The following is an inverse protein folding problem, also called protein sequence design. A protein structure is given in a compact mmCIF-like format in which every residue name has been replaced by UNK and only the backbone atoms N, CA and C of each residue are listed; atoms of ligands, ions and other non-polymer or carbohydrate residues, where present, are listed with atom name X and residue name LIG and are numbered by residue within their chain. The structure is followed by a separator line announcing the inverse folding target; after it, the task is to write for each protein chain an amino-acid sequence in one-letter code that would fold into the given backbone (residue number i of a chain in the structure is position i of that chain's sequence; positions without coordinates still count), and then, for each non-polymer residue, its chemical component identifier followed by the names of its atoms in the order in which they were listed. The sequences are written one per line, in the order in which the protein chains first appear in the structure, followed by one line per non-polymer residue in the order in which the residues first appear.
data_IF_061501138225
#
_entry.id   IF_061501138225
#
_cell.length_a   1.000
_cell.length_b   1.000
_cell.length_c   1.000
_cell.angle_alpha   90.00
_cell.angle_beta   90.00
_cell.angle_gamma   90.00
#
_symmetry.space_group_name_H-M   'P 1'
#
loop_
_entity.id
_entity.type
_entity.pdbx_description
1 polymer ?
#
# COMPACT_ATOMS: atom_id res chain seq x y z
N UNK A 1 5.76 4.69 15.09
CA UNK A 1 7.00 4.64 13.88
C UNK A 1 7.40 3.09 13.74
N UNK A 2 6.74 1.90 12.86
CA UNK A 2 7.73 0.17 12.90
C UNK A 2 8.84 0.49 12.36
N UNK A 3 9.62 -0.11 12.55
CA UNK A 3 11.32 -0.33 12.05
C UNK A 3 11.10 -2.13 11.26
N UNK A 4 10.91 -1.86 10.00
CA UNK A 4 10.82 -3.08 9.34
C UNK A 4 12.26 -4.12 9.57
N UNK A 5 12.19 -5.63 9.64
CA UNK A 5 13.54 -6.04 9.65
C UNK A 5 13.65 -6.34 8.48
N UNK A 6 13.14 -6.65 7.43
CA UNK A 6 13.78 -6.78 6.24
C UNK A 6 13.34 -5.60 5.02
N UNK A 7 13.86 -5.07 4.22
CA UNK A 7 13.72 -4.22 3.17
C UNK A 7 12.08 -4.16 2.21
N UNK A 8 11.36 -3.84 2.31
CA UNK A 8 9.59 -3.43 1.87
C UNK A 8 9.71 -4.37 0.77
N UNK A 9 10.92 -3.98 0.11
CA UNK A 9 11.17 -4.98 -1.62
C UNK A 9 11.08 -6.15 -1.69
N UNK A 10 12.07 -6.81 -0.46
CA UNK A 10 12.65 -8.52 -0.18
C UNK A 10 11.20 -8.74 0.21
N UNK A 11 10.32 -8.08 1.05
CA UNK A 11 9.01 -8.90 1.75
C UNK A 11 8.33 -8.98 0.67
N UNK A 12 7.78 -7.89 -0.48
CA UNK A 12 6.93 -7.92 -1.44
C UNK A 12 7.38 -9.12 -2.42
N UNK A 13 8.73 -9.35 -2.39
CA UNK A 13 8.97 -10.26 -3.03
C UNK A 13 9.00 -11.81 -2.56
N UNK A 14 8.95 -12.12 -1.40
CA UNK A 14 8.50 -13.05 -0.82
C UNK A 14 7.02 -13.21 -0.99
N UNK A 15 6.08 -12.12 -0.90
CA UNK A 15 4.44 -12.63 -1.06
C UNK A 15 3.87 -11.90 -2.33
N UNK A 16 4.75 -12.29 -3.46
CA UNK A 16 4.33 -11.82 -4.78
C UNK A 16 3.77 -12.55 -5.37
N UNK A 17 3.07 -13.94 -4.77
CA UNK A 17 1.90 -14.64 -5.13
C UNK A 17 0.43 -13.94 -4.63
N UNK A 18 0.93 -12.79 -3.95
CA UNK A 18 -0.21 -12.88 -3.14
C UNK A 18 -0.18 -11.41 -3.21
N UNK A 19 0.66 -10.30 -4.06
CA UNK A 19 0.35 -8.95 -4.76
C UNK A 19 -0.76 -8.73 -5.81
N UNK A 20 -1.68 -7.94 -5.08
CA UNK A 20 -3.08 -7.49 -6.17
C UNK A 20 -2.36 -6.42 -6.85
N UNK A 21 -3.05 -6.23 -7.70
CA UNK A 21 -2.57 -4.93 -8.54
C UNK A 21 -4.03 -3.90 -8.32
N UNK A 22 -3.91 -2.69 -8.28
CA UNK A 22 -4.49 -1.20 -7.38
C UNK A 22 -4.73 -0.44 -8.99
N UNK A 23 -5.63 -0.17 -9.18
CA UNK A 23 -5.82 1.06 -9.80
C UNK A 23 -5.88 2.38 -9.05
N UNK A 24 -4.99 3.37 -9.02
CA UNK A 24 -4.89 4.28 -7.88
C UNK A 24 -5.92 5.43 -8.57
N UNK A 25 -7.08 5.72 -8.25
CA UNK A 25 -7.95 6.47 -8.80
C UNK A 25 -8.14 7.76 -7.80
N UNK A 26 -7.89 9.13 -8.44
CA UNK A 26 -8.04 10.41 -7.72
C UNK A 26 -9.22 11.35 -8.87
N UNK A 27 -10.35 11.89 -7.56
CA UNK A 27 -10.79 12.35 -8.73
C UNK A 27 -11.50 12.00 -9.59
N UNK A 28 -11.62 11.00 -9.67
CA UNK A 28 -12.81 9.72 -10.92
C UNK A 28 -11.79 9.53 -11.87
N UNK A 29 -10.46 9.70 -11.88
CA UNK A 29 -9.71 9.25 -13.22
C UNK A 29 -8.38 8.59 -12.67
N UNK A 30 -7.83 7.43 -13.36
CA UNK A 30 -6.97 6.56 -12.68
C UNK A 30 -5.56 7.70 -13.57
N UNK A 31 -4.78 8.01 -11.62
CA UNK A 31 -4.02 8.76 -11.69
C UNK A 31 -2.29 7.78 -11.97
N UNK A 32 -2.49 6.03 -11.21
CA UNK A 32 -1.33 5.64 -11.28
C UNK A 32 -1.98 3.91 -11.10
N UNK A 33 -1.07 3.08 -11.36
CA UNK A 33 -1.30 1.86 -11.15
C UNK A 33 -0.17 1.02 -9.70
N UNK A 34 -0.49 0.47 -8.99
CA UNK A 34 0.73 0.14 -8.13
C UNK A 34 -0.27 -1.38 -7.83
N UNK A 35 1.23 -1.86 -7.18
CA UNK A 35 0.75 -3.69 -6.59
C UNK A 35 1.06 -3.70 -5.35
N UNK A 36 0.23 -3.59 -4.72
CA UNK A 36 -0.16 -3.93 -3.37
C UNK A 36 -0.21 -5.18 -2.62
N UNK A 37 0.25 -5.60 -1.42
CA UNK A 37 -0.12 -6.62 -0.79
C UNK A 37 -1.13 -6.03 0.78
N UNK A 38 -2.70 -6.65 0.55
CA UNK A 38 -3.59 -6.62 1.69
C UNK A 38 -2.78 -7.03 2.64
N UNK A 39 -3.47 -6.03 3.58
CA UNK A 39 -2.74 -6.86 5.07
C UNK A 39 -3.68 -6.40 6.31
N UNK A 40 -3.34 -6.77 7.72
CA UNK A 40 -4.74 -6.65 8.89
C UNK A 40 -3.06 -6.54 9.87
N UNK A 41 -3.45 -5.29 10.68
CA UNK A 41 -3.21 -4.70 11.87
C UNK A 41 -3.81 -4.98 13.17
N UNK A 42 -3.57 -4.98 13.81
CA UNK A 42 -4.56 -4.93 15.14
C UNK A 42 -6.11 -4.10 14.54
N UNK A 43 -6.63 -5.20 13.52
CA UNK A 43 -7.77 -4.89 13.51
C UNK A 43 -7.96 -3.87 12.11
N UNK A 44 -7.05 -3.29 11.83
CA UNK A 44 -7.37 -2.11 10.65
C UNK A 44 -6.53 -2.94 9.25
N UNK A 45 -7.34 -2.63 8.30
CA UNK A 45 -6.84 -3.28 7.38
C UNK A 45 -6.22 -2.60 6.43
N UNK A 46 -5.05 -2.47 5.80
CA UNK A 46 -4.39 -1.76 5.20
C UNK A 46 -4.27 -2.43 3.25
N UNK A 47 -3.59 -1.42 2.73
CA UNK A 47 -3.12 -2.27 1.70
C UNK A 47 -1.61 -1.92 1.83
N UNK A 48 -0.40 -2.82 1.98
CA UNK A 48 0.72 -2.24 2.01
C UNK A 48 1.69 -2.00 0.11
N UNK A 49 1.95 -0.88 -0.28
CA UNK A 49 2.76 -0.61 -1.28
C UNK A 49 4.09 -0.24 -0.92
N UNK A 50 4.96 -0.39 -1.80
CA UNK A 50 6.48 0.27 -2.25
C UNK A 50 5.94 1.84 -2.34
N UNK A 51 7.32 2.38 -1.94
CA UNK A 51 7.71 3.50 -1.81
C UNK A 51 7.54 4.93 -3.06
N UNK A 52 7.52 3.46 -4.16
CA UNK A 52 7.67 4.21 -5.71
C UNK A 52 5.73 4.51 -5.78
N UNK A 53 4.97 3.74 -5.07
CA UNK A 53 3.65 4.38 -4.83
C UNK A 53 3.19 5.64 -5.14
N UNK A 54 2.09 6.28 -5.93
CA UNK A 54 2.09 7.96 -5.44
C UNK A 54 0.92 7.84 -4.97
N UNK A 55 0.58 7.33 -3.92
CA UNK A 55 -0.85 7.39 -3.04
C UNK A 55 -0.92 8.93 -1.92
N UNK A 56 -2.18 9.02 -1.90
CA UNK A 56 -2.38 9.86 -1.03
C UNK A 56 -3.93 9.79 -0.41
N UNK A 57 -3.93 10.36 0.73
CA UNK A 57 -5.42 10.05 1.36
C UNK A 57 -6.20 10.75 0.05
N UNK A 58 -7.47 10.15 0.51
CA UNK A 58 -8.80 10.55 -0.71
C UNK A 58 -8.40 9.74 -2.28
N UNK A 59 -7.16 8.80 -2.45
CA UNK A 59 -7.62 8.31 -3.56
C UNK A 59 -8.10 6.85 -3.29
N UNK A 60 -9.05 6.24 -4.22
CA UNK A 60 -10.01 5.48 -4.69
C UNK A 60 -8.72 4.19 -5.36
N UNK A 61 -8.47 3.38 -4.26
CA UNK A 61 -7.90 1.74 -5.02
C UNK A 61 -8.96 1.12 -5.46
N UNK A 62 -9.27 0.75 -6.71
CA UNK A 62 -9.73 -0.02 -7.45
C UNK A 62 -8.87 -1.30 -7.64
N UNK A 63 -9.16 -2.23 -7.19
CA UNK A 63 -8.86 -4.28 -7.94
C UNK A 63 -10.14 -4.84 -7.93
N UNK A 64 -9.60 -6.26 -8.66
CA UNK A 64 -11.02 -7.08 -8.87
C UNK A 64 -11.69 -7.51 -8.17
N UNK A 65 -11.23 -7.31 -6.39
CA UNK A 65 -11.51 -7.52 -4.81
C UNK A 65 -12.84 -6.26 -4.51
N UNK A 66 -12.78 -5.26 -5.41
CA UNK A 66 -13.41 -3.90 -4.95
C UNK A 66 -13.12 -2.89 -5.30
N UNK A 67 -13.71 -1.75 -4.56
CA UNK A 67 -12.97 -0.30 -4.46
C UNK A 67 -13.02 0.26 -3.14
N UNK A 68 -11.70 0.90 -2.95
CA UNK A 68 -11.03 0.92 -1.23
C UNK A 68 -11.07 2.89 -1.37
N UNK A 69 -11.36 3.03 -0.68
CA UNK A 69 -10.89 4.43 -0.21
C UNK A 69 -9.58 5.02 1.01
N UNK A 70 -8.46 5.51 0.53
CA UNK A 70 -7.79 5.80 1.44
C UNK A 70 -7.97 6.91 2.54
N UNK A 71 -8.24 6.81 3.54
CA UNK A 71 -8.60 7.29 4.85
C UNK A 71 -7.25 8.02 5.48
N UNK A 72 -6.47 6.86 5.27
CA UNK A 72 -5.49 7.34 6.50
C UNK A 72 -3.80 6.50 5.93
N UNK A 73 -2.55 7.33 5.96
CA UNK A 73 -1.70 6.64 5.04
C UNK A 73 -0.35 6.52 6.19
N UNK A 74 0.02 5.42 6.62
CA UNK A 74 1.17 5.44 7.21
C UNK A 74 2.49 5.18 6.41
N UNK A 75 3.70 5.82 7.21
CA UNK A 75 5.15 5.29 6.54
C UNK A 75 5.73 4.22 7.52
N UNK A 76 6.10 2.88 7.07
CA UNK A 76 7.05 1.72 7.45
C UNK A 76 8.26 2.39 7.09
N UNK A 77 9.46 2.43 8.34
CA UNK A 77 11.05 2.82 8.08
C UNK A 77 11.91 1.66 7.99
N UNK A 78 12.29 1.65 6.82
CA UNK A 78 13.55 0.32 7.00
C UNK A 78 15.52 1.10 6.61
N UNK A 79 15.41 0.49 8.20
CA UNK A 79 16.87 1.32 8.65
C UNK A 79 16.60 2.69 8.64
N UNK A 80 15.73 3.15 9.30
CA UNK A 80 16.18 4.55 9.42
C UNK A 80 15.39 5.54 8.11
N UNK A 81 15.06 4.47 7.01
CA UNK A 81 14.54 5.09 5.56
C UNK A 81 13.09 5.17 5.78
N UNK A 82 12.43 5.84 5.20
CA UNK A 82 10.56 5.26 4.34
C UNK A 82 11.01 4.38 3.51
N UNK A 83 10.21 3.07 3.49
CA UNK A 83 10.42 1.84 2.56
C UNK A 83 9.27 1.37 2.19
N UNK A 84 8.55 1.48 3.07
CA UNK A 84 7.39 1.06 2.34
C UNK A 84 5.47 1.73 2.84
N UNK A 85 4.97 1.74 2.15
CA UNK A 85 3.71 2.90 2.63
C UNK A 85 2.38 1.86 2.96
N UNK A 86 1.63 1.96 4.20
CA UNK A 86 0.53 1.60 4.44
C UNK A 86 -0.99 2.34 4.18
N UNK A 87 -1.55 2.14 3.48
CA UNK A 87 -2.90 2.87 2.71
C UNK A 87 -4.13 1.88 3.62
N UNK A 88 -4.79 2.85 4.68
CA UNK A 88 -5.96 2.48 5.52
C UNK A 88 -7.11 2.66 4.68
N UNK A 89 -8.06 1.63 4.64
CA UNK A 89 -9.01 1.99 4.18
C UNK A 89 -10.42 1.42 5.20
#
# INVERSE_FOLDING_TARGET
MATLPVPARIFFNDFAFELVDYSVKRNSEVVSSASGLPSDENGRRYIAFLMDASIICGDILTSDSGSFEVTEIAYDSYNGKPDMIKAYY
#
